data_IF_896446819845
#
_entry.id   IF_896446819845
#
_cell.length_a   1.000
_cell.length_b   1.000
_cell.length_c   1.000
_cell.angle_alpha   90.00
_cell.angle_beta   90.00
_cell.angle_gamma   90.00
#
_symmetry.space_group_name_H-M   'P 1'
#
loop_
_entity.id
_entity.type
_entity.pdbx_description
1 polymer ?
#
# COMPACT_ATOMS: atom_id res chain seq x y z
N UNK A 1 84.00 4.53 7.82
CA UNK A 1 82.51 3.84 8.87
C UNK A 1 81.71 4.61 8.97
N UNK A 2 80.95 5.50 7.93
CA UNK A 2 80.01 6.12 7.74
C UNK A 2 78.90 5.50 7.53
N UNK A 3 78.04 5.17 8.75
CA UNK A 3 76.62 4.91 8.54
C UNK A 3 75.68 6.05 7.85
N UNK A 4 75.25 5.92 6.80
CA UNK A 4 74.11 6.80 6.29
C UNK A 4 73.13 6.11 7.09
N UNK A 5 72.68 7.26 7.98
CA UNK A 5 70.56 6.89 9.13
C UNK A 5 70.22 7.97 7.47
N UNK A 6 69.66 6.71 6.86
CA UNK A 6 68.20 6.95 5.98
C UNK A 6 66.89 7.12 6.94
N UNK A 7 66.59 8.14 6.86
CA UNK A 7 65.49 8.80 7.69
C UNK A 7 64.31 8.04 6.92
N UNK A 8 63.38 8.16 8.07
CA UNK A 8 61.78 7.01 7.12
C UNK A 8 61.37 8.05 5.82
N UNK A 9 60.76 7.59 4.91
CA UNK A 9 59.99 8.56 4.50
C UNK A 9 58.58 9.51 5.25
N UNK A 10 58.73 11.05 5.21
CA UNK A 10 58.08 11.38 5.74
C UNK A 10 56.26 11.04 4.98
N UNK A 11 55.93 10.87 6.92
CA UNK A 11 54.46 10.68 6.05
C UNK A 11 53.21 11.22 5.75
N UNK A 12 52.95 10.80 4.66
CA UNK A 12 52.21 11.83 3.42
C UNK A 12 51.39 12.98 4.75
N UNK A 13 51.42 13.95 4.27
CA UNK A 13 51.08 15.32 5.33
C UNK A 13 49.33 15.46 5.08
N UNK A 14 48.70 15.46 6.32
CA UNK A 14 47.42 15.74 5.81
C UNK A 14 46.69 16.84 4.87
N UNK A 15 47.84 17.48 4.36
CA UNK A 15 48.20 18.51 3.46
C UNK A 15 48.17 17.55 1.88
N UNK A 16 48.74 16.87 2.07
CA UNK A 16 49.14 16.28 0.94
C UNK A 16 47.70 15.38 0.35
N UNK A 17 47.72 14.71 1.81
CA UNK A 17 45.59 13.94 1.43
C UNK A 17 44.68 14.33 1.00
N UNK A 18 44.54 16.07 1.42
CA UNK A 18 43.82 16.58 1.32
C UNK A 18 43.56 17.14 -0.05
N UNK A 19 44.79 17.34 -0.80
CA UNK A 19 45.28 18.42 -2.25
C UNK A 19 44.50 16.68 -2.82
N UNK A 20 45.45 15.79 -2.75
CA UNK A 20 45.15 14.80 -3.34
C UNK A 20 43.52 14.23 -3.82
N UNK A 21 42.53 14.53 -2.47
CA UNK A 21 41.71 14.29 -2.38
C UNK A 21 40.64 15.32 -3.52
N UNK A 22 41.19 16.41 -3.06
CA UNK A 22 40.95 17.77 -3.78
C UNK A 22 41.24 17.50 -5.47
N UNK A 23 42.60 17.08 -6.08
CA UNK A 23 42.40 16.74 -7.40
C UNK A 23 41.40 15.74 -7.80
N UNK A 24 41.24 14.29 -6.95
CA UNK A 24 40.68 13.35 -7.51
C UNK A 24 38.97 13.84 -7.22
N UNK A 25 38.38 14.62 -6.71
CA UNK A 25 37.27 15.35 -6.70
C UNK A 25 36.93 16.25 -8.10
N UNK A 26 38.17 16.56 -8.33
CA UNK A 26 37.83 17.90 -9.40
C UNK A 26 38.10 16.79 -10.79
N UNK A 27 38.51 16.13 -10.70
CA UNK A 27 38.76 14.69 -12.30
C UNK A 27 37.42 14.30 -12.26
N UNK A 28 36.85 13.55 -11.05
CA UNK A 28 36.18 13.08 -11.02
C UNK A 28 34.39 13.69 -11.75
N UNK A 29 34.54 15.76 -11.22
CA UNK A 29 33.77 16.18 -12.19
C UNK A 29 33.83 16.41 -13.10
N UNK A 30 34.85 16.89 -13.47
CA UNK A 30 34.74 16.92 -14.91
C UNK A 30 34.55 16.03 -16.36
N UNK A 31 35.16 14.24 -15.79
CA UNK A 31 34.81 13.36 -16.05
C UNK A 31 32.95 13.30 -16.32
N UNK A 32 32.53 13.91 -15.16
CA UNK A 32 30.98 13.77 -14.82
C UNK A 32 30.46 14.21 -15.82
N UNK A 33 31.26 15.31 -16.01
CA UNK A 33 30.73 16.81 -17.29
C UNK A 33 31.21 16.07 -18.18
N UNK A 34 32.16 16.03 -18.84
CA UNK A 34 32.50 15.59 -20.18
C UNK A 34 31.61 14.01 -20.74
N UNK A 35 30.83 13.54 -20.03
CA UNK A 35 30.04 12.48 -20.12
C UNK A 35 28.92 12.58 -19.84
N UNK A 36 28.78 13.68 -20.08
CA UNK A 36 26.70 14.03 -19.89
C UNK A 36 26.29 13.69 -18.87
N UNK A 37 27.11 13.19 -17.61
CA UNK A 37 26.24 12.30 -16.57
C UNK A 37 25.90 13.43 -15.19
N UNK A 38 26.48 14.25 -15.35
CA UNK A 38 26.11 15.41 -14.44
C UNK A 38 24.67 15.74 -14.13
N UNK A 39 24.11 16.00 -15.37
CA UNK A 39 22.82 16.62 -16.13
C UNK A 39 21.77 15.11 -15.03
N UNK A 40 22.49 14.08 -15.83
CA UNK A 40 21.71 12.90 -15.33
C UNK A 40 21.31 12.36 -13.67
N UNK A 41 22.38 12.68 -13.25
CA UNK A 41 22.37 12.61 -11.43
C UNK A 41 21.55 13.73 -10.83
N UNK A 42 21.42 15.15 -11.45
CA UNK A 42 20.90 16.32 -11.06
C UNK A 42 19.54 16.32 -11.18
N UNK A 43 18.91 15.79 -12.63
CA UNK A 43 16.94 15.17 -12.95
C UNK A 43 16.80 14.34 -12.45
N UNK A 44 17.84 13.30 -11.94
CA UNK A 44 17.50 12.00 -10.93
C UNK A 44 16.64 12.79 -9.22
N UNK A 45 17.79 13.69 -9.29
CA UNK A 45 18.13 13.95 -7.55
C UNK A 45 16.70 15.03 -7.56
N UNK A 46 16.48 15.68 -8.59
CA UNK A 46 14.99 16.71 -8.81
C UNK A 46 13.92 16.23 -8.88
N UNK A 47 13.90 14.51 -9.23
CA UNK A 47 12.82 13.73 -9.07
C UNK A 47 12.64 13.16 -7.77
N UNK A 48 13.31 12.82 -6.77
CA UNK A 48 13.31 12.33 -5.73
C UNK A 48 12.66 13.00 -4.71
N UNK A 49 11.95 14.52 -4.62
CA UNK A 49 11.41 15.01 -3.73
C UNK A 49 9.55 15.24 -4.54
N UNK A 50 9.45 14.78 -5.88
CA UNK A 50 8.07 14.68 -6.19
C UNK A 50 7.34 13.21 -6.06
N UNK A 51 8.67 12.09 -6.25
CA UNK A 51 8.56 11.19 -6.25
C UNK A 51 7.90 11.00 -4.69
N UNK A 52 8.30 11.41 -3.69
CA UNK A 52 8.05 11.37 -1.97
C UNK A 52 6.80 12.37 -1.77
N UNK A 53 6.41 13.47 -2.27
CA UNK A 53 5.01 13.94 -2.33
C UNK A 53 3.66 13.35 -2.98
N UNK A 54 4.44 12.78 -3.88
CA UNK A 54 3.04 11.53 -4.72
C UNK A 54 3.44 9.78 -3.64
N UNK A 55 3.93 9.83 -2.53
CA UNK A 55 3.74 8.79 -1.92
C UNK A 55 3.10 9.23 -1.13
N UNK A 56 3.79 10.64 -0.16
CA UNK A 56 2.53 11.05 1.05
C UNK A 56 0.78 10.91 0.64
N UNK A 57 1.35 11.57 -0.96
CA UNK A 57 -0.63 11.88 -1.39
C UNK A 57 -1.12 10.08 -1.43
N UNK A 58 -0.99 9.29 -1.79
CA UNK A 58 -1.13 7.90 -1.68
C UNK A 58 -1.11 7.29 0.01
N UNK A 59 -0.79 8.06 0.93
CA UNK A 59 -0.99 7.72 1.94
C UNK A 59 -1.54 8.52 2.71
N UNK A 60 -2.19 9.57 2.11
CA UNK A 60 -3.15 10.51 2.21
C UNK A 60 -4.60 9.90 2.24
N UNK A 61 -4.16 10.04 0.58
CA UNK A 61 -5.84 9.11 0.21
C UNK A 61 -6.56 7.63 0.79
N UNK A 62 -5.43 7.29 1.13
CA UNK A 62 -5.74 5.51 1.93
C UNK A 62 -6.34 5.97 3.47
N UNK A 63 -5.48 6.17 4.07
CA UNK A 63 -5.88 7.14 5.44
C UNK A 63 -7.41 7.64 5.43
N UNK A 64 -7.79 8.30 4.49
CA UNK A 64 -9.03 9.17 3.77
C UNK A 64 -10.56 7.32 3.90
N UNK A 65 -9.16 7.05 3.40
CA UNK A 65 -10.75 6.24 2.51
C UNK A 65 -11.38 4.66 3.56
N UNK A 66 -9.88 4.37 4.50
CA UNK A 66 -9.99 3.84 5.69
C UNK A 66 -10.74 4.44 6.97
N UNK A 67 -11.10 5.52 7.08
CA UNK A 67 -11.51 6.66 8.21
C UNK A 67 -12.88 6.40 7.32
N UNK A 68 -13.33 6.80 6.41
CA UNK A 68 -14.78 6.75 5.80
C UNK A 68 -15.16 5.31 6.21
N UNK A 69 -14.43 4.37 5.10
CA UNK A 69 -15.33 3.24 5.62
C UNK A 69 -15.61 3.32 7.23
N UNK A 70 -14.37 3.13 8.00
CA UNK A 70 -14.40 2.68 9.32
C UNK A 70 -15.72 3.66 10.06
N UNK A 71 -15.75 4.94 9.51
CA UNK A 71 -17.45 5.27 10.04
C UNK A 71 -18.57 4.95 9.58
N UNK A 72 -18.65 4.59 8.03
CA UNK A 72 -19.74 4.00 8.09
C UNK A 72 -20.07 2.85 8.87
N UNK A 73 -18.92 1.92 9.09
CA UNK A 73 -19.33 0.67 9.82
C UNK A 73 -19.71 0.97 11.23
N UNK A 74 -19.04 1.62 12.34
CA UNK A 74 -19.41 2.63 13.34
C UNK A 74 -20.83 2.92 13.43
N UNK A 75 -21.36 3.85 12.14
CA UNK A 75 -22.82 3.95 12.22
C UNK A 75 -23.93 3.30 11.64
N UNK A 76 -23.20 2.12 11.21
CA UNK A 76 -24.30 0.61 10.66
C UNK A 76 -24.41 -0.07 11.82
N UNK A 77 -23.32 -0.76 12.98
CA UNK A 77 -23.68 -1.35 13.80
C UNK A 77 -24.61 -1.36 14.82
N UNK A 78 -25.08 -0.31 15.11
CA UNK A 78 -26.27 -0.30 15.99
C UNK A 78 -27.74 -0.15 15.40
N UNK A 79 -27.66 -0.09 14.16
CA UNK A 79 -28.95 -0.56 13.76
C UNK A 79 -29.03 -1.87 13.39
N UNK A 80 -27.89 -2.68 12.95
CA UNK A 80 -27.74 -4.06 12.95
C UNK A 80 -28.25 -4.66 14.17
N UNK A 81 -27.79 -4.33 15.35
CA UNK A 81 -28.16 -4.56 16.86
C UNK A 81 -29.49 -4.40 17.40
N UNK A 82 -29.88 -3.52 16.86
CA UNK A 82 -31.09 -2.85 16.87
C UNK A 82 -32.56 -3.83 16.29
N UNK A 83 -32.01 -3.83 15.13
CA UNK A 83 -32.48 -5.22 14.32
C UNK A 83 -32.63 -6.69 14.74
N UNK A 84 -31.69 -7.12 14.74
CA UNK A 84 -31.75 -8.40 15.77
C UNK A 84 -31.75 -8.75 16.90
N UNK A 85 -31.72 -7.34 17.72
CA UNK A 85 -32.41 -7.68 19.09
C UNK A 85 -33.95 -7.27 19.05
N UNK A 86 -34.66 -6.77 18.34
CA UNK A 86 -36.34 -6.39 17.97
C UNK A 86 -37.09 -7.69 17.31
N UNK A 87 -35.92 -8.38 16.62
CA UNK A 87 -36.27 -9.93 16.03
C UNK A 87 -36.52 -10.82 17.07
N UNK A 88 -35.14 -11.02 18.13
CA UNK A 88 -35.29 -12.13 18.74
C UNK A 88 -35.73 -11.98 20.04
N UNK A 89 -36.46 -10.70 20.62
CA UNK A 89 -37.18 -10.29 21.54
C UNK A 89 -38.79 -10.56 21.23
N UNK A 90 -39.09 -10.21 19.70
CA UNK A 90 -40.31 -10.63 19.34
C UNK A 90 -40.27 -12.38 19.44
N UNK A 91 -39.38 -12.91 18.96
CA UNK A 91 -39.31 -14.00 18.80
C UNK A 91 -39.64 -15.37 19.64
N UNK A 92 -38.80 -14.43 20.97
CA UNK A 92 -39.13 -15.41 22.07
C UNK A 92 -40.63 -14.73 22.77
N UNK A 93 -41.28 -14.05 22.42
CA UNK A 93 -42.82 -13.49 22.89
C UNK A 93 -43.68 -14.02 22.34
N UNK A 94 -43.30 -14.62 21.14
CA UNK A 94 -44.67 -15.13 19.98
C UNK A 94 -44.16 -16.52 20.24
N UNK A 95 -43.05 -17.50 20.46
CA UNK A 95 -42.89 -18.68 21.14
C UNK A 95 -43.52 -19.29 22.52
N UNK A 96 -43.19 -18.32 23.70
CA UNK A 96 -43.81 -18.12 24.67
C UNK A 96 -45.42 -17.87 24.32
N UNK A 97 -46.46 -17.57 23.97
CA UNK A 97 -47.34 -17.03 23.35
C UNK A 97 -47.92 -18.54 22.65
N UNK A 98 -47.49 -19.01 22.08
CA UNK A 98 -47.63 -20.24 21.23
C UNK A 98 -47.99 -21.56 22.23
N UNK A 99 -47.05 -21.90 23.58
CA UNK A 99 -46.63 -22.53 24.33
C UNK A 99 -47.85 -22.72 25.48
N UNK A 100 -47.85 -21.40 25.55
CA UNK A 100 -49.01 -21.29 26.82
C UNK A 100 -49.70 -20.18 26.63
N UNK A 101 -50.94 -20.19 25.93
CA UNK A 101 -51.37 -19.17 25.33
C UNK A 101 -52.30 -18.49 26.38
N UNK A 102 -52.33 -17.24 26.94
CA UNK A 102 -52.71 -16.94 28.16
C UNK A 102 -53.70 -16.17 27.91
N UNK A 103 -53.99 -14.76 27.12
CA UNK A 103 -55.23 -13.93 27.18
C UNK A 103 -55.25 -13.29 25.18
N UNK A 104 -55.84 -13.11 25.10
CA UNK A 104 -56.15 -12.00 23.47
C UNK A 104 -56.06 -10.95 23.55
N UNK A 105 -55.54 -10.38 25.36
CA UNK A 105 -55.48 -8.99 25.06
C UNK A 105 -53.63 -8.35 24.91
N UNK A 106 -53.06 -9.62 25.78
CA UNK A 106 -51.44 -10.20 25.23
C UNK A 106 -51.00 -10.07 24.11
N UNK A 107 -52.10 -11.34 22.70
CA UNK A 107 -51.87 -11.47 21.47
C UNK A 107 -52.14 -10.39 20.82
N UNK A 108 -53.03 -8.77 20.91
CA UNK A 108 -53.53 -8.16 20.51
C UNK A 108 -51.88 -7.14 20.71
N UNK A 109 -51.12 -6.88 21.85
CA UNK A 109 -50.29 -6.23 22.21
C UNK A 109 -48.96 -6.99 21.17
N UNK A 110 -48.80 -8.08 21.29
CA UNK A 110 -47.71 -8.92 20.77
C UNK A 110 -47.97 -8.71 19.20
N UNK A 111 -48.93 -8.75 18.05
CA UNK A 111 -49.48 -8.29 17.21
C UNK A 111 -49.08 -6.73 17.18
N UNK A 112 -49.47 -5.86 17.37
CA UNK A 112 -49.03 -4.49 17.37
C UNK A 112 -47.52 -4.38 17.53
N UNK A 113 -46.68 -4.96 18.29
CA UNK A 113 -45.39 -4.27 18.33
C UNK A 113 -44.73 -4.99 17.38
N UNK A 114 -45.15 -6.53 16.77
CA UNK A 114 -44.41 -7.02 15.49
C UNK A 114 -44.61 -6.13 14.88
N UNK A 115 -45.88 -5.52 14.02
CA UNK A 115 -46.08 -4.44 13.25
C UNK A 115 -45.39 -3.47 13.30
N UNK A 116 -44.97 -2.73 14.44
CA UNK A 116 -44.45 -1.73 14.71
C UNK A 116 -42.85 -1.74 14.43
N UNK A 117 -42.69 -3.27 14.88
CA UNK A 117 -40.98 -3.72 14.29
C UNK A 117 -41.16 -3.89 12.63
N UNK A 118 -42.08 -4.20 11.95
CA UNK A 118 -42.03 -4.33 10.48
C UNK A 118 -41.57 -2.97 10.15
N UNK A 119 -42.57 -1.96 10.64
CA UNK A 119 -42.21 -0.55 10.36
C UNK A 119 -40.85 -0.43 10.16
N UNK A 120 -40.31 -0.39 11.08
CA UNK A 120 -38.77 0.05 11.17
C UNK A 120 -37.81 -0.45 10.81
N UNK A 121 -38.03 -1.81 10.86
CA UNK A 121 -37.24 -2.62 9.42
C UNK A 121 -36.49 -1.88 8.13
N UNK A 122 -38.09 -1.41 7.12
CA UNK A 122 -36.86 -0.75 5.70
C UNK A 122 -36.05 0.53 6.23
N UNK A 123 -36.24 1.34 7.64
CA UNK A 123 -35.51 2.29 7.90
C UNK A 123 -33.95 2.15 7.95
N UNK A 124 -33.95 0.44 9.17
CA UNK A 124 -32.68 0.06 9.16
C UNK A 124 -31.80 -0.26 8.34
N UNK A 125 -32.39 -1.50 7.29
CA UNK A 125 -32.04 -1.70 6.37
C UNK A 125 -31.45 -0.60 5.19
N UNK A 126 -32.21 0.58 4.78
CA UNK A 126 -32.13 1.63 4.08
C UNK A 126 -31.16 1.98 4.38
N UNK A 127 -30.77 2.58 5.84
CA UNK A 127 -29.63 3.02 6.21
C UNK A 127 -28.62 2.61 6.34
N UNK A 128 -28.24 1.18 6.29
CA UNK A 128 -27.34 0.39 6.12
C UNK A 128 -26.61 -0.18 4.59
N UNK A 129 -27.93 -0.03 3.99
CA UNK A 129 -27.59 0.20 2.42
C UNK A 129 -26.53 1.33 2.04
N UNK A 130 -27.43 2.21 2.53
CA UNK A 130 -26.63 3.72 2.07
C UNK A 130 -25.68 3.49 2.65
N UNK A 131 -25.34 3.16 3.60
CA UNK A 131 -23.54 3.17 4.36
C UNK A 131 -23.04 2.15 3.69
N UNK A 132 -23.32 1.27 2.87
CA UNK A 132 -22.33 0.40 1.79
C UNK A 132 -22.01 0.87 0.88
N UNK A 133 -23.30 1.90 0.27
CA UNK A 133 -23.21 2.25 -0.75
C UNK A 133 -21.55 3.63 -0.33
N UNK A 134 -21.39 4.06 0.63
CA UNK A 134 -20.98 5.17 1.10
C UNK A 134 -19.27 4.54 1.21
N UNK A 135 -19.21 2.87 1.53
CA UNK A 135 -18.55 2.68 1.95
C UNK A 135 -17.39 2.25 0.31
N UNK A 136 -18.67 1.87 -0.56
CA UNK A 136 -18.22 1.34 -1.87
C UNK A 136 -17.74 2.94 -2.71
N UNK A 137 -18.09 3.72 -2.49
CA UNK A 137 -17.62 4.69 -3.39
C UNK A 137 -16.43 5.72 -2.34
N UNK A 138 -16.07 5.24 -1.31
CA UNK A 138 -14.54 5.43 -0.54
C UNK A 138 -13.73 4.72 -1.12
N UNK A 139 -13.98 3.58 -1.75
CA UNK A 139 -12.94 2.80 -2.43
C UNK A 139 -12.55 3.54 -4.36
N UNK A 140 -13.39 4.87 -4.54
CA UNK A 140 -12.40 5.26 -5.95
C UNK A 140 -11.38 5.63 -5.56
N UNK A 141 -10.53 5.55 -3.96
CA UNK A 141 -9.32 6.05 -3.81
C UNK A 141 -8.33 4.99 -4.65
N UNK A 142 -8.19 4.01 -4.76
CA UNK A 142 -7.55 2.62 -5.15
C UNK A 142 -7.23 2.83 -6.88
N UNK A 143 -8.63 3.42 -7.30
CA UNK A 143 -7.72 4.20 -9.18
C UNK A 143 -6.99 5.45 -9.20
N UNK A 144 -6.96 5.96 -8.27
CA UNK A 144 -6.31 7.34 -8.15
C UNK A 144 -4.82 6.99 -7.53
N UNK A 145 -4.67 6.26 -6.28
CA UNK A 145 -3.49 5.86 -5.42
C UNK A 145 -3.11 4.72 -6.42
N UNK A 146 -3.54 3.98 -7.02
CA UNK A 146 -2.99 2.95 -8.32
C UNK A 146 -2.79 3.27 -9.51
N UNK A 147 -3.04 4.73 -9.76
CA UNK A 147 -2.26 5.59 -10.92
C UNK A 147 -0.87 6.19 -10.77
N UNK A 148 -0.99 6.86 -8.97
CA UNK A 148 0.37 7.27 -8.51
C UNK A 148 1.29 6.48 -8.49
N UNK A 149 1.17 5.25 -8.17
CA UNK A 149 2.30 4.31 -7.43
C UNK A 149 2.58 4.06 -9.18
N UNK A 150 1.94 3.84 -9.98
CA UNK A 150 2.32 3.44 -11.56
C UNK A 150 3.40 4.61 -12.10
N UNK A 151 2.95 5.80 -11.83
CA UNK A 151 4.03 7.25 -12.70
C UNK A 151 4.63 6.82 -11.28
N UNK A 152 5.17 6.70 -10.16
CA UNK A 152 6.26 6.29 -9.25
C UNK A 152 7.18 5.21 -10.32
N UNK A 153 6.16 4.11 -10.19
CA UNK A 153 7.25 3.26 -10.48
C UNK A 153 7.92 3.60 -11.77
N UNK A 154 7.21 4.82 -13.24
CA UNK A 154 8.34 4.98 -13.84
C UNK A 154 9.33 6.22 -13.51
N UNK A 155 9.31 6.87 -12.70
CA UNK A 155 10.29 7.84 -12.03
C UNK A 155 11.12 6.75 -11.19
N UNK A 156 11.32 5.97 -10.79
CA UNK A 156 11.91 5.15 -10.06
C UNK A 156 13.04 4.30 -11.11
N UNK A 157 11.78 3.72 -12.54
CA UNK A 157 13.10 2.88 -13.32
C UNK A 157 13.74 3.97 -14.04
N UNK A 158 13.35 5.20 -14.45
CA UNK A 158 13.91 6.38 -15.16
C UNK A 158 15.40 6.52 -14.22
N UNK A 159 15.15 6.64 -12.78
CA UNK A 159 16.43 6.91 -11.93
C UNK A 159 17.30 5.71 -11.92
N UNK A 160 17.12 4.43 -12.01
CA UNK A 160 17.69 3.65 -11.95
C UNK A 160 18.24 3.37 -13.40
N UNK A 161 17.90 3.70 -14.66
CA UNK A 161 18.50 3.29 -15.67
C UNK A 161 19.93 4.61 -15.74
N UNK A 162 19.11 5.69 -15.22
CA UNK A 162 20.23 6.94 -15.03
C UNK A 162 21.50 6.32 -14.69
N UNK A 163 21.36 6.00 -13.14
CA UNK A 163 22.40 5.38 -11.99
C UNK A 163 23.25 4.50 -12.73
N UNK A 164 22.55 3.40 -13.29
CA UNK A 164 23.18 2.66 -13.97
C UNK A 164 23.98 2.94 -15.72
N UNK A 165 24.07 3.91 -16.37
CA UNK A 165 24.62 4.47 -16.83
C UNK A 165 25.70 4.72 -16.82
N UNK A 166 25.48 5.82 -15.55
CA UNK A 166 26.63 6.38 -14.69
C UNK A 166 27.81 5.19 -14.59
N UNK A 167 27.28 4.11 -13.53
CA UNK A 167 27.92 3.03 -13.06
C UNK A 167 28.88 1.92 -14.25
N UNK A 168 28.11 1.61 -15.50
CA UNK A 168 28.64 1.10 -16.43
C UNK A 168 29.59 1.92 -17.17
N UNK A 169 29.61 3.47 -16.99
CA UNK A 169 30.47 4.42 -18.17
C UNK A 169 31.55 4.45 -16.73
N UNK A 170 31.24 4.53 -15.65
CA UNK A 170 32.76 4.80 -14.69
C UNK A 170 33.41 2.99 -14.36
N UNK A 171 33.07 2.31 -15.00
CA UNK A 171 33.71 0.76 -14.80
C UNK A 171 34.74 0.44 -15.63
N UNK A 172 36.26 0.94 -14.53
CA UNK A 172 37.54 0.47 -15.17
C UNK A 172 37.27 -0.74 -16.06
N UNK A 173 38.08 -0.91 -17.30
CA UNK A 173 37.53 -2.30 -18.24
C UNK A 173 38.83 -3.39 -17.48
N UNK A 174 39.21 -3.27 -16.27
CA UNK A 174 39.26 -4.35 -15.22
C UNK A 174 38.49 -4.82 -14.44
N UNK A 175 38.04 -6.17 -15.41
CA UNK A 175 38.03 -7.62 -14.82
C UNK A 175 36.60 -7.57 -14.61
N UNK A 176 35.87 -8.29 -15.70
CA UNK A 176 34.12 -9.36 -15.51
C UNK A 176 34.95 -10.19 -13.89
N UNK A 177 34.29 -9.66 -12.75
CA UNK A 177 33.98 -10.61 -11.82
C UNK A 177 32.95 -11.06 -11.92
N UNK A 178 32.92 -12.61 -12.24
CA UNK A 178 31.92 -13.82 -12.11
C UNK A 178 31.05 -12.71 -11.36
N UNK A 179 29.71 -13.02 -11.90
CA UNK A 179 28.20 -13.23 -11.86
C UNK A 179 28.09 -14.06 -10.43
N UNK A 180 27.68 -13.39 -9.07
CA UNK A 180 27.48 -14.71 -8.08
C UNK A 180 25.87 -14.46 -8.05
N UNK A 181 25.48 -15.23 -8.60
CA UNK A 181 23.83 -16.07 -8.74
C UNK A 181 23.91 -15.90 -7.16
N UNK A 182 23.31 -15.21 -6.31
CA UNK A 182 23.29 -15.47 -4.72
C UNK A 182 22.46 -14.19 -4.34
N UNK A 183 20.88 -14.86 -3.75
CA UNK A 183 19.49 -13.82 -2.79
C UNK A 183 19.35 -13.23 -3.84
N UNK A 184 18.38 -12.84 -4.71
CA UNK A 184 17.13 -12.59 -4.78
C UNK A 184 16.67 -12.34 -3.41
N UNK A 185 16.03 -11.94 -3.24
CA UNK A 185 15.61 -11.33 -1.83
C UNK A 185 14.05 -11.63 -1.87
N UNK A 186 13.64 -13.22 -1.17
CA UNK A 186 12.51 -13.33 -1.05
C UNK A 186 10.95 -12.91 -0.34
N UNK A 187 11.37 -11.40 -0.37
CA UNK A 187 10.36 -10.77 0.49
C UNK A 187 9.50 -9.61 -0.38
N UNK A 188 8.32 -10.22 -0.94
CA UNK A 188 7.51 -9.41 -2.03
C UNK A 188 6.37 -10.12 -2.07
N UNK A 189 5.22 -10.16 -2.48
CA UNK A 189 4.11 -11.06 -2.86
C UNK A 189 4.32 -11.17 -4.36
N UNK A 190 4.21 -12.58 -4.59
CA UNK A 190 5.32 -13.36 -6.07
C UNK A 190 4.06 -12.38 -7.20
N UNK A 191 4.57 -11.52 -7.65
CA UNK A 191 3.76 -10.75 -9.15
C UNK A 191 4.86 -11.16 -10.17
N UNK A 192 4.36 -12.64 -10.34
CA UNK A 192 4.64 -13.35 -11.79
C UNK A 192 3.50 -14.15 -12.18
N UNK A 193 2.92 -13.43 -12.84
CA UNK A 193 1.56 -13.94 -13.37
C UNK A 193 1.81 -14.75 -14.57
N UNK A 194 2.88 -15.72 -14.77
CA UNK A 194 3.00 -16.55 -15.87
C UNK A 194 3.42 -17.42 -14.96
N UNK A 195 3.06 -17.98 -13.76
CA UNK A 195 3.44 -19.00 -13.44
C UNK A 195 2.50 -20.41 -13.08
N UNK A 196 2.22 -20.98 -13.49
CA UNK A 196 0.60 -21.91 -13.75
C UNK A 196 0.31 -22.17 -11.93
N UNK A 197 -0.64 -21.31 -11.46
CA UNK A 197 -1.60 -20.99 -10.43
C UNK A 197 -1.57 -19.87 -9.82
N UNK A 198 -1.39 -19.21 -10.43
CA UNK A 198 -1.70 -17.98 -10.53
C UNK A 198 -3.47 -17.46 -10.93
N UNK A 199 -4.52 -17.40 -9.97
CA UNK A 199 -5.90 -16.89 -9.92
C UNK A 199 -5.79 -15.46 -10.08
N UNK A 200 -6.05 -14.77 -11.10
CA UNK A 200 -6.29 -13.91 -11.61
C UNK A 200 -7.59 -13.73 -12.86
N UNK A 201 -8.66 -13.93 -12.49
CA UNK A 201 -9.49 -13.64 -13.52
C UNK A 201 -11.18 -13.65 -12.34
N UNK A 202 -12.00 -12.21 -12.49
CA UNK A 202 -13.33 -12.30 -11.76
C UNK A 202 -13.89 -13.05 -11.29
N UNK A 203 -13.75 -14.07 -12.58
CA UNK A 203 -14.95 -15.38 -12.81
C UNK A 203 -14.31 -16.37 -12.05
N UNK A 204 -13.96 -16.38 -11.33
CA UNK A 204 -13.55 -17.17 -10.31
C UNK A 204 -13.78 -16.92 -9.18
N UNK A 205 -14.34 -15.69 -8.68
CA UNK A 205 -14.98 -15.42 -7.87
C UNK A 205 -16.04 -15.50 -7.56
N UNK A 206 -17.19 -15.43 -8.74
CA UNK A 206 -18.37 -15.79 -8.96
C UNK A 206 -18.86 -17.26 -8.36
N UNK A 207 -17.95 -18.13 -9.03
CA UNK A 207 -17.87 -19.35 -8.74
C UNK A 207 -17.87 -20.16 -7.38
N UNK A 208 -16.75 -19.28 -6.78
CA UNK A 208 -16.80 -19.21 -5.32
C UNK A 208 -17.71 -19.67 -4.70
N UNK A 209 -18.47 -18.16 -4.81
CA UNK A 209 -20.23 -17.95 -4.43
C UNK A 209 -21.28 -18.42 -4.86
N UNK A 210 -21.14 -19.10 -5.30
CA UNK A 210 -22.16 -20.37 -6.32
C UNK A 210 -21.89 -21.62 -5.56
N UNK A 211 -20.68 -21.53 -5.31
CA UNK A 211 -20.18 -22.78 -4.37
C UNK A 211 -20.60 -22.70 -2.69
N UNK A 212 -21.26 -21.25 -2.48
CA UNK A 212 -20.87 -21.49 -0.77
C UNK A 212 -22.44 -21.24 -0.68
N UNK A 213 -23.43 -21.09 -1.70
CA UNK A 213 -25.08 -21.04 -1.86
C UNK A 213 -25.36 -19.76 -1.15
N UNK A 214 -25.13 -18.71 -1.57
CA UNK A 214 -25.78 -17.53 -1.90
C UNK A 214 -26.54 -16.95 -3.53
#
# INVERSE_FOLDING_TARGET
>A
MNELTKSPPEGTSAHDIISRIGSLTRMLRESLRELGLDRAIAEAAEAIPDARDRLDYVVQMTAQAAERALNCVEASQPRQTQLESGAKALKIRWDEWFENPIDLADARSLVSDTRGYLESVPVHTAFTNGQLLEIMMAQDFQDLTGQVIKRMMDVIQEIERQLLMVLLENLPEAGARQKQEGNSLLNGPQVNAAAPGVVANQDQVDDLLDSLGF
#
